data_IF_914581319683
#
_entry.id   IF_914581319683
#
_cell.length_a   1.000
_cell.length_b   1.000
_cell.length_c   1.000
_cell.angle_alpha   90.00
_cell.angle_beta   90.00
_cell.angle_gamma   90.00
#
_symmetry.space_group_name_H-M   'P 1'
#
loop_
_entity.id
_entity.type
_entity.pdbx_description
1 polymer ?
#
# COMPACT_ATOMS: atom_id res chain seq x y z
N UNK A 1 5.33 2.75 -9.41
CA UNK A 1 6.92 2.96 -7.92
C UNK A 1 6.83 1.60 -7.00
N UNK A 2 8.10 0.99 -6.64
CA UNK A 2 8.04 0.31 -6.26
C UNK A 2 8.76 0.48 -5.01
N UNK A 3 8.40 0.65 -3.51
CA UNK A 3 9.34 0.32 -2.25
C UNK A 3 9.08 -0.58 -0.96
N UNK A 4 10.11 -0.78 -0.68
CA UNK A 4 10.53 -1.51 0.51
C UNK A 4 10.84 -1.04 1.96
N UNK A 5 10.67 -1.00 3.21
CA UNK A 5 10.84 -0.54 4.16
C UNK A 5 11.45 -1.54 4.99
N UNK A 6 12.80 -1.97 4.98
CA UNK A 6 14.06 -2.89 5.59
C UNK A 6 14.00 -2.52 6.90
N UNK A 7 13.91 -1.28 7.29
CA UNK A 7 13.94 -0.51 9.12
C UNK A 7 13.27 0.56 8.73
N UNK A 8 13.24 1.03 10.22
CA UNK A 8 12.57 2.26 10.86
C UNK A 8 13.29 3.39 10.32
N UNK A 9 11.95 4.18 9.20
CA UNK A 9 12.69 5.21 8.45
C UNK A 9 13.45 4.76 7.38
N UNK A 10 13.99 3.78 6.96
CA UNK A 10 14.41 3.49 5.70
C UNK A 10 13.62 3.15 4.37
N UNK A 11 14.18 3.41 3.41
CA UNK A 11 13.45 3.19 2.10
C UNK A 11 14.48 2.37 0.85
N UNK A 12 13.88 1.39 0.11
CA UNK A 12 14.78 0.94 -0.70
C UNK A 12 13.09 0.84 -1.98
N UNK A 13 14.04 1.48 -3.25
CA UNK A 13 13.18 1.31 -4.10
C UNK A 13 13.83 0.44 -5.34
N UNK A 14 13.15 -1.41 -5.33
CA UNK A 14 13.69 -1.94 -5.83
C UNK A 14 13.22 -1.75 -7.30
N UNK A 15 14.01 -2.62 -8.41
CA UNK A 15 13.18 -2.54 -9.56
C UNK A 15 11.62 -3.96 -9.83
N UNK A 16 11.84 -4.87 -8.56
CA UNK A 16 11.32 -5.90 -8.32
C UNK A 16 10.70 -5.96 -6.89
N UNK A 17 9.76 -6.34 -6.72
CA UNK A 17 8.89 -7.02 -5.47
C UNK A 17 8.47 -8.75 -5.43
N UNK A 18 8.59 -9.56 -4.88
CA UNK A 18 7.90 -10.74 -4.63
C UNK A 18 6.94 -10.52 -3.22
N UNK A 19 6.46 -11.33 -3.46
CA UNK A 19 5.21 -11.64 -2.20
C UNK A 19 4.57 -13.04 -2.61
N UNK A 20 4.32 -13.35 -1.10
CA UNK A 20 3.70 -14.68 -0.88
C UNK A 20 2.23 -14.32 0.10
N UNK A 21 1.49 -15.62 -0.10
CA UNK A 21 0.22 -15.32 0.92
C UNK A 21 1.17 -15.37 2.12
N UNK A 22 1.45 -16.34 2.48
CA UNK A 22 2.20 -16.80 4.00
C UNK A 22 2.94 -15.98 4.32
N UNK A 23 3.65 -14.96 3.84
CA UNK A 23 5.04 -14.22 3.83
C UNK A 23 4.60 -12.67 3.70
N UNK A 24 3.85 -12.36 2.71
CA UNK A 24 3.90 -11.29 2.44
C UNK A 24 4.67 -10.34 1.86
N UNK A 25 5.51 -9.70 1.54
CA UNK A 25 6.57 -8.88 1.24
C UNK A 25 7.77 -10.02 2.00
N UNK A 26 8.59 -10.13 1.46
CA UNK A 26 9.53 -10.36 2.03
C UNK A 26 10.90 -8.93 2.42
N UNK A 27 11.03 -8.82 3.74
CA UNK A 27 12.01 -7.43 3.78
C UNK A 27 10.98 -6.55 4.42
N UNK A 28 9.64 -6.43 4.34
CA UNK A 28 8.46 -5.94 4.70
C UNK A 28 7.73 -5.93 6.08
N UNK A 29 7.34 -5.00 7.06
CA UNK A 29 7.24 -5.03 8.75
C UNK A 29 5.81 -5.73 8.53
N UNK A 30 4.95 -6.11 8.05
CA UNK A 30 3.57 -7.29 8.13
C UNK A 30 4.25 -7.97 8.97
N UNK A 31 5.50 -8.53 8.22
CA UNK A 31 5.32 -9.96 8.95
C UNK A 31 6.21 -9.72 10.92
N UNK A 32 6.85 -8.88 10.92
CA UNK A 32 7.72 -8.48 11.78
C UNK A 32 7.24 -8.09 12.59
N UNK A 33 6.54 -7.00 12.48
CA UNK A 33 5.66 -5.28 13.20
C UNK A 33 4.51 -5.08 12.87
N UNK A 34 3.48 -5.85 12.59
CA UNK A 34 2.05 -5.85 11.68
C UNK A 34 1.76 -4.72 12.94
N UNK A 35 0.85 -3.59 12.87
CA UNK A 35 0.05 -3.11 13.08
C UNK A 35 -1.45 -3.49 13.61
N UNK A 36 -2.16 -4.42 12.88
CA UNK A 36 -3.05 -5.55 12.98
C UNK A 36 -2.49 -7.22 12.85
N UNK A 37 -3.38 -7.38 13.81
CA UNK A 37 -3.35 -8.60 14.57
C UNK A 37 -4.64 -9.65 14.38
N UNK A 38 -4.20 -10.62 14.15
CA UNK A 38 -5.28 -11.77 14.55
C UNK A 38 -5.76 -11.97 15.75
N UNK A 39 -6.64 -12.71 16.30
CA UNK A 39 -7.15 -13.21 17.56
C UNK A 39 -5.73 -14.03 18.35
N UNK A 40 -5.44 -15.16 17.31
CA UNK A 40 -4.02 -15.42 17.86
C UNK A 40 -2.79 -15.18 18.03
N UNK A 41 -2.89 -13.56 17.59
CA UNK A 41 -1.65 -12.75 17.71
C UNK A 41 -0.26 -13.11 16.27
N UNK A 42 -1.13 -13.48 15.27
CA UNK A 42 -0.59 -13.85 14.08
C UNK A 42 -0.78 -12.42 13.47
N UNK A 43 0.23 -12.08 12.09
CA UNK A 43 -0.24 -10.72 11.55
C UNK A 43 -1.69 -11.18 10.44
N UNK A 44 -2.25 -9.97 10.84
CA UNK A 44 -3.34 -9.76 9.86
C UNK A 44 -3.42 -9.92 8.57
N UNK A 45 -3.37 -10.86 8.05
CA UNK A 45 -3.33 -11.39 6.27
C UNK A 45 -3.85 -9.75 5.61
N UNK A 46 -5.51 -9.01 5.91
CA UNK A 46 -5.44 -8.12 5.22
C UNK A 46 -4.73 -6.46 4.96
N UNK A 47 -3.83 -6.58 5.57
CA UNK A 47 -2.72 -5.51 5.45
C UNK A 47 -1.30 -5.69 5.02
N UNK A 48 -1.27 -6.80 4.53
CA UNK A 48 -0.52 -7.41 4.23
C UNK A 48 0.62 -6.61 2.77
N UNK A 49 -0.45 -5.97 1.88
CA UNK A 49 0.35 -5.27 0.97
C UNK A 49 -0.58 -3.88 0.97
N UNK A 50 0.00 -2.48 0.81
CA UNK A 50 -0.57 -1.38 0.59
C UNK A 50 0.04 -1.08 -0.77
N UNK A 51 -1.12 -0.10 -1.21
CA UNK A 51 -1.23 0.57 -2.48
C UNK A 51 -1.73 1.62 -2.87
N UNK A 52 -0.23 2.43 -3.04
CA UNK A 52 -0.62 4.06 -2.79
C UNK A 52 -0.99 4.58 -4.70
N UNK A 53 -2.18 5.56 -4.79
CA UNK A 53 -2.49 6.29 -5.77
C UNK A 53 -1.20 7.10 -6.07
N UNK A 54 -0.36 7.12 -7.49
CA UNK A 54 0.74 8.02 -7.88
C UNK A 54 0.23 9.14 -8.13
N UNK A 55 -1.33 9.74 -8.23
CA UNK A 55 -1.59 11.27 -8.46
C UNK A 55 -1.48 11.94 -7.00
N UNK A 56 -1.98 10.83 -5.91
CA UNK A 56 -2.18 11.51 -4.70
C UNK A 56 -0.62 11.32 -3.96
N UNK A 57 0.43 10.71 -4.44
CA UNK A 57 2.14 10.53 -3.71
C UNK A 57 2.18 12.26 -4.63
N UNK A 58 2.03 12.26 -5.69
CA UNK A 58 2.77 13.29 -6.38
C UNK A 58 2.66 14.78 -5.68
N UNK A 59 1.07 15.20 -5.59
CA UNK A 59 0.72 16.05 -4.64
C UNK A 59 0.89 15.91 -3.15
N UNK A 60 1.44 15.42 -2.45
CA UNK A 60 2.16 15.05 -1.30
C UNK A 60 3.45 15.28 -0.84
N UNK A 61 4.00 14.66 -1.44
CA UNK A 61 5.48 14.05 -1.60
C UNK A 61 6.03 15.17 -2.55
N UNK A 62 6.43 16.50 -2.66
CA UNK A 62 6.49 17.56 -2.66
C UNK A 62 8.46 17.57 -2.81
N UNK A 63 8.62 17.56 -1.31
CA UNK A 63 9.94 17.75 -0.96
C UNK A 63 10.69 16.35 -0.88
N UNK A 64 10.98 16.26 -1.87
CA UNK A 64 11.31 14.49 -1.77
C UNK A 64 12.93 14.19 -1.60
N UNK A 65 13.15 15.47 -1.12
CA UNK A 65 15.20 15.78 -0.61
C UNK A 65 15.04 15.16 1.07
N UNK A 66 14.09 16.38 1.53
CA UNK A 66 14.11 16.49 2.84
C UNK A 66 12.47 15.13 3.80
N UNK A 67 11.89 15.15 2.92
CA UNK A 67 10.64 13.79 3.39
C UNK A 67 10.67 12.72 2.92
N UNK A 68 10.60 11.76 3.41
CA UNK A 68 11.03 10.23 3.39
C UNK A 68 9.57 10.01 2.58
N UNK A 69 9.64 9.24 1.41
CA UNK A 69 8.76 8.40 0.91
C UNK A 69 7.83 7.75 1.61
N UNK A 70 6.06 8.04 0.78
CA UNK A 70 5.53 7.02 2.03
C UNK A 70 5.78 5.68 2.55
N UNK A 71 6.13 5.28 1.92
CA UNK A 71 6.72 3.67 2.23
C UNK A 71 5.54 2.62 1.78
N UNK A 72 4.72 3.02 1.31
CA UNK A 72 3.45 1.91 0.66
C UNK A 72 4.71 1.22 -0.71
N UNK A 73 4.27 -0.44 -0.49
CA UNK A 73 5.16 -0.89 -1.32
C UNK A 73 5.20 -0.53 -2.62
N UNK A 74 3.63 -1.29 -3.75
CA UNK A 74 2.72 -0.33 -4.38
C UNK A 74 2.70 1.06 -4.96
N UNK A 75 3.19 1.63 -5.32
CA UNK A 75 2.63 3.17 -5.98
C UNK A 75 2.21 3.20 -7.68
N UNK A 76 0.79 3.33 -7.59
CA UNK A 76 0.28 3.08 -9.30
C UNK A 76 -0.58 4.22 -9.77
N UNK A 77 -0.46 4.18 -10.98
CA UNK A 77 -2.09 4.77 -11.52
C UNK A 77 -3.51 4.60 -11.68
N UNK A 78 -3.71 4.17 -10.36
CA UNK A 78 -5.16 3.47 -10.83
C UNK A 78 -6.32 4.42 -9.73
N UNK A 79 -6.93 4.33 -9.98
CA UNK A 79 -8.79 4.89 -9.38
C UNK A 79 -8.89 3.78 -8.28
N UNK A 80 -8.46 4.29 -6.92
CA UNK A 80 -8.80 3.49 -5.54
C UNK A 80 -9.78 3.78 -4.72
N UNK A 81 -10.67 4.38 -5.30
CA UNK A 81 -12.18 4.88 -5.25
C UNK A 81 -13.30 3.22 -4.74
N UNK A 82 -14.23 3.49 -3.72
CA UNK A 82 -14.51 2.26 -3.71
C UNK A 82 -15.61 1.92 -4.69
N UNK A 83 -16.12 2.32 -5.26
CA UNK A 83 -16.78 2.54 -6.54
C UNK A 83 -15.80 1.60 -7.69
N UNK A 84 -14.38 1.62 -7.58
CA UNK A 84 -13.70 1.06 -8.59
C UNK A 84 -12.97 -0.07 -7.90
N UNK A 85 -12.78 -0.14 -7.07
CA UNK A 85 -12.07 -1.32 -5.96
C UNK A 85 -13.08 -1.57 -5.07
N UNK A 86 -14.05 -2.44 -4.94
CA UNK A 86 -14.93 -2.25 -3.62
C UNK A 86 -14.15 -3.34 -2.97
N UNK A 87 -14.40 -3.68 -1.27
CA UNK A 87 -13.55 -4.77 -0.66
C UNK A 87 -13.95 -5.95 -1.30
N UNK A 88 -12.87 -7.06 -1.62
CA UNK A 88 -12.45 -8.49 -2.25
C UNK A 88 -12.36 -8.15 -3.90
N UNK A 89 -12.59 -7.00 -4.27
CA UNK A 89 -11.93 -6.79 -5.78
C UNK A 89 -10.67 -7.59 -5.73
N UNK A 90 -10.09 -8.35 -6.78
CA UNK A 90 -9.11 -8.87 -7.31
C UNK A 90 -8.39 -7.52 -7.99
N UNK A 91 -6.72 -7.49 -7.87
CA UNK A 91 -5.85 -6.94 -8.38
C UNK A 91 -4.41 -7.74 -9.15
N UNK A 92 -4.50 -7.88 -10.22
CA UNK A 92 -3.14 -8.48 -11.02
C UNK A 92 -2.09 -7.44 -10.53
N UNK A 93 -1.12 -8.33 -9.83
CA UNK A 93 -0.02 -7.46 -10.16
C UNK A 93 1.31 -8.21 -10.71
N UNK A 94 1.62 -7.99 -11.83
CA UNK A 94 2.60 -8.97 -12.24
C UNK A 94 1.67 -9.98 -12.47
N UNK A 95 2.88 -11.18 -11.75
CA UNK A 95 2.12 -12.85 -11.77
C UNK A 95 1.73 -12.66 -10.53
N UNK A 96 1.64 -11.94 -9.70
CA UNK A 96 0.90 -11.74 -8.12
C UNK A 96 -0.40 -11.49 -8.40
N UNK A 97 -1.53 -12.45 -7.26
CA UNK A 97 -3.02 -11.31 -7.27
C UNK A 97 -3.01 -11.06 -6.14
N UNK A 98 -3.84 -9.84 -5.86
CA UNK A 98 -4.29 -9.13 -4.77
C UNK A 98 -5.19 -9.22 -4.30
N UNK A 99 -5.89 -9.39 -3.32
CA UNK A 99 -7.07 -8.94 -2.66
C UNK A 99 -7.44 -7.82 -2.37
N UNK A 100 -7.97 -6.80 -2.07
CA UNK A 100 -8.80 -5.31 -1.75
C UNK A 100 -9.49 -5.66 -0.35
N UNK A 101 -8.69 -5.04 0.40
CA UNK A 101 -9.13 -5.41 2.19
C UNK A 101 -10.83 -3.95 2.46
N UNK A 102 -11.32 -4.69 3.34
CA UNK A 102 -12.23 -4.19 4.10
C UNK A 102 -11.35 -3.18 4.82
N UNK A 103 -10.28 -3.51 5.55
CA UNK A 103 -9.95 -2.67 6.40
C UNK A 103 -9.42 -1.48 5.79
N UNK A 104 -9.75 -0.33 6.84
CA UNK A 104 -9.76 0.93 5.95
C UNK A 104 -7.71 1.65 5.56
N UNK A 105 -7.50 2.21 5.27
CA UNK A 105 -6.28 2.86 4.93
C UNK A 105 -6.08 4.85 5.60
N UNK A 106 -6.54 5.10 6.69
CA UNK A 106 -7.41 6.36 6.60
C UNK A 106 -6.04 7.32 7.02
N UNK A 107 -4.54 6.54 6.92
CA UNK A 107 -3.14 7.05 7.21
C UNK A 107 -2.54 6.97 8.64
N UNK A 108 -1.97 7.51 9.43
CA UNK A 108 -1.17 7.34 10.45
C UNK A 108 -0.71 8.84 10.89
N UNK A 109 -0.24 8.64 11.94
CA UNK A 109 0.30 10.40 12.77
C UNK A 109 1.18 10.62 11.99
N UNK A 110 2.63 9.37 11.32
CA UNK A 110 3.95 9.36 10.82
C UNK A 110 3.42 10.16 9.71
N UNK A 111 2.42 9.75 8.71
CA UNK A 111 1.59 10.48 7.47
C UNK A 111 1.34 12.17 7.61
N UNK A 112 0.80 12.64 9.00
CA UNK A 112 0.51 14.21 9.30
C UNK A 112 2.12 14.65 9.59
N UNK A 113 2.56 14.09 10.13
CA UNK A 113 3.94 14.57 10.53
C UNK A 113 4.67 14.82 9.09
N UNK A 114 4.96 14.18 8.21
CA UNK A 114 5.19 13.95 7.19
C UNK A 114 5.35 15.12 5.99
N UNK A 115 3.72 15.14 6.34
CA UNK A 115 3.22 15.61 4.77
C UNK A 115 2.31 16.92 5.22
N UNK A 116 1.95 17.25 6.66
CA UNK A 116 1.22 18.34 7.06
C UNK A 116 -0.23 17.64 7.99
N UNK A 117 -0.89 18.48 8.24
CA UNK A 117 -2.10 18.33 8.71
C UNK A 117 -3.50 18.55 7.66
N UNK A 118 -3.02 19.63 6.44
CA UNK A 118 -3.98 19.63 5.50
C UNK A 118 -4.08 18.61 4.44
N UNK A 119 -2.52 17.98 4.33
CA UNK A 119 -2.79 16.90 3.48
C UNK A 119 -3.60 15.53 4.43
N UNK A 120 -3.02 15.82 5.72
CA UNK A 120 -4.45 13.94 6.32
C UNK A 120 -5.33 14.99 6.61
N UNK A 121 -5.87 15.81 6.47
CA UNK A 121 -7.21 16.35 6.25
C UNK A 121 -7.60 16.53 4.76
N UNK A 122 -6.69 16.37 4.10
CA UNK A 122 -7.51 15.93 2.49
C UNK A 122 -7.74 14.56 2.12
N UNK A 123 -6.92 13.79 2.33
CA UNK A 123 -7.08 12.31 2.61
C UNK A 123 -7.94 11.88 3.08
N UNK A 124 -8.73 12.33 4.70
CA UNK A 124 -9.87 12.09 4.73
C UNK A 124 -11.01 12.78 4.82
N UNK A 125 -10.99 13.55 3.79
CA UNK A 125 -12.53 14.84 3.61
C UNK A 125 -13.46 13.65 2.85
N UNK A 126 -13.23 13.12 2.04
CA UNK A 126 -14.19 11.87 1.48
C UNK A 126 -13.20 10.31 1.39
N UNK A 127 -13.68 9.66 2.36
CA UNK A 127 -13.11 8.20 2.11
C UNK A 127 -13.49 7.22 1.39
N UNK A 128 -14.60 7.36 0.66
CA UNK A 128 -15.04 6.81 -0.71
C UNK A 128 -13.89 7.16 -1.47
N UNK A 129 -13.35 7.81 -1.73
CA UNK A 129 -11.81 8.14 -2.64
C UNK A 129 -11.03 7.25 -2.73
N UNK A 130 -10.42 6.74 -1.02
CA UNK A 130 -9.82 6.45 -0.59
C UNK A 130 -8.25 7.08 -1.09
N UNK A 131 -8.09 8.13 -0.97
CA UNK A 131 -7.14 8.92 -1.46
C UNK A 131 -5.33 8.40 -0.62
N UNK A 132 -5.92 7.87 0.50
CA UNK A 132 -4.46 7.25 0.99
C UNK A 132 -3.94 5.73 0.65
N UNK A 133 -4.91 5.33 -0.76
CA UNK A 133 -4.81 4.48 -1.22
C UNK A 133 -5.62 3.14 -0.53
N UNK A 134 -5.43 1.92 -0.81
CA UNK A 134 -6.37 0.73 -0.31
C UNK A 134 -4.70 -0.16 0.17
N UNK A 135 -5.43 -1.11 1.17
CA UNK A 135 -4.39 -2.54 1.81
C UNK A 135 -5.07 -3.76 0.85
N UNK A 136 -4.47 -4.78 1.10
CA UNK A 136 -4.52 -5.34 0.36
C UNK A 136 -3.81 -7.51 1.02
N UNK A 137 -4.70 -8.48 1.07
CA UNK A 137 -3.87 -9.50 1.09
C UNK A 137 -3.09 -10.10 -0.44
N UNK A 138 -2.01 -10.92 -0.10
CA UNK A 138 -2.16 -11.82 -1.28
C UNK A 138 -2.79 -12.75 -1.58
N UNK A 139 -3.61 -13.13 -2.40
CA UNK A 139 -4.31 -14.58 -2.89
C UNK A 139 -3.38 -15.44 -3.99
N UNK A 140 -2.39 -14.69 -4.86
CA UNK A 140 -1.22 -15.54 -5.06
C UNK A 140 -0.24 -14.98 -5.26
N UNK A 141 1.31 -16.31 -4.87
CA UNK A 141 2.08 -15.88 -4.89
C UNK A 141 2.51 -15.27 -6.02
N UNK A 142 3.66 -14.64 -6.21
CA UNK A 142 4.11 -13.90 -7.46
C UNK A 142 5.33 -13.25 -7.10
N UNK A 143 5.31 -12.23 -8.36
CA UNK A 143 6.16 -10.72 -8.82
C UNK A 143 5.58 -9.53 -9.24
N UNK A 144 5.94 -8.45 -9.02
CA UNK A 144 5.89 -7.40 -9.69
C UNK A 144 6.97 -6.55 -10.08
N UNK A 145 7.31 -6.07 -11.08
CA UNK A 145 8.03 -5.36 -11.50
C UNK A 145 7.56 -3.77 -11.84
N UNK A 146 8.70 -3.32 -12.32
CA UNK A 146 8.17 -1.43 -12.40
C UNK A 146 7.42 -1.43 -13.98
N UNK A 147 7.87 -2.29 -14.90
CA UNK A 147 7.16 -2.23 -16.18
C UNK A 147 5.55 -3.10 -16.11
N UNK A 148 5.39 -3.95 -15.00
CA UNK A 148 3.86 -4.12 -15.55
C UNK A 148 3.30 -3.12 -14.93
N UNK A 149 2.05 -3.83 -15.06
CA UNK A 149 0.47 -2.81 -15.44
C UNK A 149 -0.25 -3.41 -13.97
N UNK A 150 -1.01 -3.18 -13.28
CA UNK A 150 -2.35 -3.26 -12.59
C UNK A 150 -3.40 -3.61 -13.39
N UNK A 151 -4.06 -4.61 -13.04
CA UNK A 151 -5.12 -4.90 -14.10
C UNK A 151 -6.24 -5.40 -12.76
N UNK A 152 -7.30 -4.80 -12.76
CA UNK A 152 -8.71 -5.11 -11.82
C UNK A 152 -9.06 -6.29 -12.47
N UNK A 153 -9.25 -7.70 -12.03
CA UNK A 153 -9.96 -8.72 -12.24
C UNK A 153 -11.84 -8.72 -12.03
N UNK A 154 -12.58 -8.40 -13.08
CA UNK A 154 -13.62 -8.31 -12.58
C UNK A 154 -14.32 -9.76 -13.16
#
# INVERSE_FOLDING_TARGET
MLCLRPGFGERSFPDRISMTRAGGIPGERWSTLPWLKLPDGSPDPRIQVSLLPSRVMDLVWQDRVNTPHPGDPIVADLNMSVTNLPPGTLIRAGTAVLRVSDVPNDGCVKWKVRYGSDAMAWILQDTSLRLRGVLCSVEQDGEVTLTDRLQVIR
#
